data_IF_639953975750
#
_entry.id   IF_639953975750
#
_cell.length_a   1.000
_cell.length_b   1.000
_cell.length_c   1.000
_cell.angle_alpha   90.00
_cell.angle_beta   90.00
_cell.angle_gamma   90.00
#
_symmetry.space_group_name_H-M   'P 1'
#
loop_
_entity.id
_entity.type
_entity.pdbx_description
1 polymer ?
#
# COMPACT_ATOMS: atom_id res chain seq x y z
N UNK A 1 36.73 -20.96 2.27
CA UNK A 1 37.94 -22.07 2.85
C UNK A 1 37.34 -23.18 2.42
N UNK A 2 37.62 -23.83 2.45
CA UNK A 2 37.54 -25.26 1.44
C UNK A 2 36.69 -26.05 1.79
N UNK A 3 35.82 -26.92 0.26
CA UNK A 3 35.18 -27.75 0.53
C UNK A 3 35.93 -29.08 1.42
N UNK A 4 36.83 -29.23 1.60
CA UNK A 4 37.77 -30.27 2.31
C UNK A 4 37.81 -30.62 3.63
N UNK A 5 37.40 -29.99 4.35
CA UNK A 5 37.04 -30.06 5.75
C UNK A 5 35.51 -30.96 5.93
N UNK A 6 34.85 -31.20 5.10
CA UNK A 6 33.01 -31.94 5.72
C UNK A 6 33.70 -32.84 5.52
N UNK A 7 35.06 -33.65 5.01
CA UNK A 7 34.65 -35.39 4.40
C UNK A 7 35.46 -35.80 6.00
N UNK A 8 36.00 -34.84 6.91
CA UNK A 8 36.75 -35.31 8.00
C UNK A 8 35.57 -35.25 9.63
N UNK A 9 34.38 -35.15 9.19
CA UNK A 9 33.28 -34.86 10.47
C UNK A 9 32.99 -36.39 10.77
N UNK A 10 33.10 -36.65 11.63
CA UNK A 10 32.15 -38.03 12.09
C UNK A 10 31.00 -37.97 11.93
N UNK A 11 30.34 -39.29 11.41
CA UNK A 11 29.12 -39.73 11.15
C UNK A 11 28.13 -39.47 12.19
N UNK A 12 28.61 -39.31 13.49
CA UNK A 12 27.90 -38.67 14.58
C UNK A 12 27.81 -37.02 14.54
N UNK A 13 28.63 -36.50 14.16
CA UNK A 13 28.78 -34.85 14.20
C UNK A 13 27.18 -34.53 12.88
N UNK A 14 27.60 -35.43 11.84
CA UNK A 14 26.66 -35.38 10.44
C UNK A 14 25.01 -35.67 10.97
N UNK A 15 25.13 -36.70 12.07
CA UNK A 15 23.93 -36.93 12.47
C UNK A 15 23.00 -35.53 13.35
N UNK A 16 23.70 -34.75 14.30
CA UNK A 16 23.53 -33.69 14.76
C UNK A 16 23.11 -32.23 13.76
N UNK A 17 23.76 -32.57 13.20
CA UNK A 17 23.24 -31.63 11.68
C UNK A 17 22.19 -31.84 10.99
N UNK A 18 20.89 -32.86 11.47
CA UNK A 18 19.78 -33.05 11.44
C UNK A 18 18.79 -31.89 11.08
N UNK A 19 19.34 -31.03 10.22
CA UNK A 19 18.49 -29.49 9.51
C UNK A 19 17.27 -30.40 9.05
N UNK A 20 15.99 -30.20 9.90
CA UNK A 20 14.49 -30.42 9.23
C UNK A 20 14.53 -30.76 7.63
N UNK A 21 14.65 -31.18 6.82
CA UNK A 21 14.44 -30.79 5.04
C UNK A 21 13.40 -30.08 5.52
N UNK A 22 13.34 -28.52 4.80
CA UNK A 22 12.35 -27.96 4.80
C UNK A 22 12.74 -26.19 5.26
N UNK A 23 13.79 -26.52 5.84
CA UNK A 23 14.21 -24.95 6.79
C UNK A 23 15.45 -24.01 6.06
N UNK A 24 15.09 -23.71 5.01
CA UNK A 24 16.05 -22.43 4.39
C UNK A 24 16.91 -21.46 5.17
N UNK A 25 17.42 -21.74 6.36
CA UNK A 25 18.02 -20.48 7.43
C UNK A 25 19.47 -20.98 7.33
N UNK A 26 19.89 -19.94 7.94
CA UNK A 26 21.51 -19.16 7.88
C UNK A 26 21.94 -20.28 9.66
N UNK A 27 22.64 -21.27 9.54
CA UNK A 27 22.99 -21.79 11.09
C UNK A 27 24.12 -21.11 11.57
N UNK A 28 23.96 -20.39 12.67
CA UNK A 28 24.78 -20.00 13.11
C UNK A 28 24.90 -20.78 14.26
N UNK A 29 26.33 -21.32 14.70
CA UNK A 29 27.07 -22.10 15.66
C UNK A 29 27.67 -21.25 16.33
N UNK A 30 27.05 -21.03 17.79
CA UNK A 30 27.52 -20.34 18.63
C UNK A 30 28.60 -21.58 19.76
N UNK A 31 29.96 -21.14 19.61
CA UNK A 31 30.04 -22.27 20.94
C UNK A 31 30.55 -21.33 22.34
N UNK A 32 29.71 -22.08 23.29
CA UNK A 32 29.75 -21.90 24.65
C UNK A 32 30.30 -22.64 25.69
N UNK A 33 30.39 -22.87 26.88
CA UNK A 33 31.69 -23.53 27.78
C UNK A 33 31.10 -24.55 28.43
N UNK A 34 30.13 -25.37 27.39
CA UNK A 34 29.64 -26.23 27.98
C UNK A 34 29.06 -26.82 26.78
N UNK A 35 29.26 -26.40 25.64
CA UNK A 35 29.18 -27.26 24.40
C UNK A 35 29.05 -26.50 22.93
N UNK A 36 28.75 -27.01 22.02
CA UNK A 36 28.04 -26.17 21.07
C UNK A 36 26.70 -25.71 20.87
N UNK A 37 26.19 -25.06 21.22
CA UNK A 37 24.61 -24.56 21.06
C UNK A 37 24.35 -24.35 19.53
N UNK A 38 23.22 -24.96 18.47
CA UNK A 38 23.09 -24.44 17.06
C UNK A 38 21.63 -23.87 17.26
N UNK A 39 21.87 -22.64 17.00
CA UNK A 39 20.33 -21.98 17.54
C UNK A 39 20.06 -21.43 15.87
N UNK A 40 19.02 -22.40 14.95
CA UNK A 40 18.37 -22.12 14.04
C UNK A 40 17.42 -20.62 13.76
N UNK A 41 18.18 -19.67 12.93
CA UNK A 41 17.48 -18.48 13.29
C UNK A 41 16.45 -18.74 11.83
N UNK A 42 14.89 -18.56 12.05
CA UNK A 42 14.38 -18.56 10.53
C UNK A 42 14.81 -17.44 9.96
N UNK A 43 15.77 -17.35 8.73
CA UNK A 43 15.30 -16.57 7.59
C UNK A 43 14.52 -15.67 7.55
N UNK A 44 14.78 -14.59 8.07
CA UNK A 44 12.82 -13.32 7.69
C UNK A 44 13.47 -13.22 6.26
N UNK A 45 12.60 -13.45 5.59
CA UNK A 45 12.34 -13.32 4.26
C UNK A 45 12.85 -11.35 3.93
N UNK A 46 14.13 -11.20 3.78
CA UNK A 46 14.35 -10.19 3.60
C UNK A 46 13.24 -9.12 2.67
N UNK A 47 12.68 -8.09 2.86
CA UNK A 47 11.72 -7.70 2.00
C UNK A 47 12.61 -7.29 0.95
N UNK A 48 12.58 -7.35 -0.30
CA UNK A 48 12.79 -7.28 -1.35
C UNK A 48 12.91 -6.01 -2.04
N UNK A 49 11.50 -5.23 -1.52
CA UNK A 49 11.55 -3.97 -1.43
C UNK A 49 12.37 -2.73 -0.29
N UNK A 50 12.84 -2.93 0.40
CA UNK A 50 13.72 -2.22 1.42
C UNK A 50 12.60 -1.48 2.38
N UNK A 51 11.03 -1.49 2.18
CA UNK A 51 10.27 -0.56 2.38
C UNK A 51 9.91 -1.24 4.32
N UNK A 52 10.47 -0.59 5.19
CA UNK A 52 10.10 -0.54 6.92
C UNK A 52 8.74 -1.03 6.75
N UNK A 53 7.92 -2.01 7.44
CA UNK A 53 6.75 -2.75 7.79
C UNK A 53 5.95 -1.42 8.16
N UNK A 54 4.53 -0.98 7.75
CA UNK A 54 3.76 -0.07 7.67
C UNK A 54 3.58 0.14 9.64
N UNK A 55 4.45 1.21 9.97
CA UNK A 55 4.46 1.17 11.90
C UNK A 55 2.94 1.05 12.23
N UNK A 56 1.83 0.48 11.71
CA UNK A 56 0.23 0.72 12.54
C UNK A 56 -0.24 2.17 11.47
N UNK A 57 0.28 2.31 10.86
CA UNK A 57 -0.61 3.03 9.93
C UNK A 57 -1.80 2.31 8.18
N UNK A 58 -1.37 0.92 8.24
CA UNK A 58 -2.41 0.36 8.56
C UNK A 58 -3.74 0.24 8.92
N UNK A 59 -4.04 0.51 10.07
CA UNK A 59 -4.93 0.12 11.03
C UNK A 59 -5.81 1.49 11.28
N UNK A 60 -4.94 2.63 10.77
CA UNK A 60 -5.66 4.31 10.96
C UNK A 60 -6.54 3.85 9.27
N UNK A 61 -6.30 3.34 8.26
CA UNK A 61 -6.70 3.76 7.07
C UNK A 61 -7.71 2.18 6.80
N UNK A 62 -7.97 0.95 7.76
CA UNK A 62 -9.01 0.07 8.29
C UNK A 62 -9.73 0.65 8.93
N UNK A 63 -9.50 1.51 9.43
CA UNK A 63 -10.74 2.23 10.63
C UNK A 63 -11.47 3.08 10.11
N UNK A 64 -10.50 3.97 9.14
CA UNK A 64 -11.22 5.09 8.09
C UNK A 64 -12.14 4.13 7.08
N UNK A 65 -11.87 3.23 6.59
CA UNK A 65 -12.59 2.43 5.16
C UNK A 65 -13.95 1.82 6.25
N UNK A 66 -13.60 1.29 7.80
CA UNK A 66 -14.82 0.52 8.24
C UNK A 66 -15.67 1.80 8.37
N UNK A 67 -15.15 3.21 9.21
CA UNK A 67 -15.89 4.04 9.72
C UNK A 67 -16.86 4.62 8.25
N UNK A 68 -16.02 4.80 6.82
CA UNK A 68 -16.73 5.35 5.90
C UNK A 68 -17.97 4.42 5.40
N UNK A 69 -17.66 2.66 5.43
CA UNK A 69 -19.10 2.12 4.83
C UNK A 69 -19.83 2.05 5.86
N UNK A 70 -19.95 2.76 7.52
CA UNK A 70 -20.83 2.52 8.13
C UNK A 70 -21.84 3.71 8.06
N UNK A 71 -21.26 4.59 7.93
CA UNK A 71 -22.01 5.61 7.28
C UNK A 71 -22.91 6.08 6.05
N UNK A 72 -22.10 5.01 5.05
CA UNK A 72 -23.03 4.83 3.69
C UNK A 72 -23.78 3.86 3.95
N UNK A 73 -23.62 2.52 4.40
CA UNK A 73 -24.60 1.21 4.46
C UNK A 73 -25.68 2.03 5.79
N UNK A 74 -24.87 3.05 6.48
CA UNK A 74 -25.97 3.27 8.16
C UNK A 74 -26.84 4.31 6.95
N UNK A 75 -26.37 5.57 6.64
CA UNK A 75 -27.13 6.57 6.14
C UNK A 75 -28.11 6.04 5.24
N UNK A 76 -27.79 5.13 4.09
CA UNK A 76 -28.96 3.50 3.16
C UNK A 76 -30.20 3.46 3.90
N UNK A 77 -29.41 2.86 5.34
CA UNK A 77 -30.64 2.17 6.25
C UNK A 77 -31.49 2.93 7.27
N UNK A 78 -30.88 3.90 7.63
CA UNK A 78 -31.55 5.43 8.24
C UNK A 78 -32.45 5.68 7.81
N UNK A 79 -32.67 5.36 6.45
CA UNK A 79 -34.14 6.17 5.30
C UNK A 79 -35.46 5.32 5.38
N UNK A 80 -35.17 3.91 6.14
CA UNK A 80 -36.02 3.40 6.54
C UNK A 80 -37.06 3.61 7.71
N UNK A 81 -36.45 4.18 8.32
CA UNK A 81 -36.98 4.97 9.98
C UNK A 81 -37.84 5.73 9.71
N UNK A 82 -37.74 6.56 8.42
CA UNK A 82 -38.33 8.11 7.94
C UNK A 82 -39.52 7.40 6.84
N UNK A 83 -38.97 6.10 6.80
CA UNK A 83 -40.57 5.55 5.64
C UNK A 83 -41.90 5.34 5.80
N UNK A 84 -41.35 4.82 7.16
CA UNK A 84 -43.03 4.48 7.81
C UNK A 84 -43.85 6.05 8.11
N UNK A 85 -43.50 6.98 8.53
CA UNK A 85 -43.87 8.53 8.94
C UNK A 85 -44.01 9.38 7.30
N UNK A 86 -43.40 8.83 5.99
CA UNK A 86 -43.72 9.67 4.87
C UNK A 86 -45.32 8.69 4.36
N UNK A 87 -44.69 7.57 4.66
CA UNK A 87 -46.08 6.91 4.10
C UNK A 87 -47.61 7.24 4.87
N UNK A 88 -47.41 7.66 6.17
CA UNK A 88 -48.39 8.44 7.11
C UNK A 88 -48.82 9.34 6.43
N UNK A 89 -47.98 10.43 6.49
CA UNK A 89 -47.74 11.76 6.41
C UNK A 89 -48.39 11.93 4.91
N UNK A 90 -48.02 11.56 4.04
CA UNK A 90 -48.75 11.70 2.34
C UNK A 90 -49.46 10.72 1.81
N UNK A 91 -50.07 9.82 2.56
CA UNK A 91 -51.08 8.56 2.15
C UNK A 91 -50.51 7.78 0.95
N UNK A 92 -49.02 7.67 0.96
CA UNK A 92 -49.08 6.74 -0.38
C UNK A 92 -48.68 5.85 0.10
N UNK A 93 -48.80 4.62 -1.37
CA UNK A 93 -48.04 3.01 -0.78
C UNK A 93 -47.00 2.80 -0.83
N UNK A 94 -46.20 1.81 0.19
CA UNK A 94 -45.06 1.85 0.11
C UNK A 94 -44.77 1.43 -1.19
N UNK A 95 -45.02 1.06 -2.40
CA UNK A 95 -44.68 1.04 -3.48
C UNK A 95 -44.26 2.10 -4.45
N UNK A 96 -45.17 3.28 -3.94
CA UNK A 96 -44.56 4.23 -4.59
C UNK A 96 -43.54 5.18 -4.50
N UNK A 97 -42.98 4.85 -3.01
CA UNK A 97 -41.93 5.07 -2.16
C UNK A 97 -41.27 4.34 -2.40
N UNK A 98 -41.07 3.66 -2.57
CA UNK A 98 -39.72 2.47 -2.80
C UNK A 98 -39.51 2.84 -4.29
N UNK A 99 -40.53 2.86 -5.56
CA UNK A 99 -39.69 3.52 -6.86
C UNK A 99 -38.95 4.77 -6.43
N UNK A 100 -39.71 6.16 -5.94
CA UNK A 100 -38.82 6.94 -5.82
C UNK A 100 -37.41 6.57 -5.02
N UNK A 101 -37.22 5.74 -3.99
CA UNK A 101 -36.00 5.39 -3.09
C UNK A 101 -35.00 4.50 -4.60
N UNK A 102 -35.73 3.84 -5.15
CA UNK A 102 -35.12 3.02 -6.18
C UNK A 102 -34.50 3.94 -7.10
N UNK A 103 -35.12 4.81 -7.76
CA UNK A 103 -34.61 6.25 -9.19
C UNK A 103 -33.86 6.92 -8.37
N UNK A 104 -33.90 7.12 -7.05
CA UNK A 104 -32.80 8.05 -6.44
C UNK A 104 -31.10 7.24 -6.12
N UNK A 105 -31.48 5.92 -5.80
CA UNK A 105 -30.07 5.32 -5.88
C UNK A 105 -29.44 4.47 -7.25
N UNK A 106 -30.83 4.25 -8.02
CA UNK A 106 -29.90 3.99 -9.23
C UNK A 106 -29.26 5.32 -10.04
N UNK A 107 -29.64 6.66 -9.94
CA UNK A 107 -29.39 7.74 -10.24
C UNK A 107 -27.48 7.84 -9.87
N UNK A 108 -27.46 7.40 -8.32
CA UNK A 108 -26.66 8.03 -7.48
C UNK A 108 -25.72 6.96 -7.78
N UNK A 109 -26.03 5.42 -8.14
CA UNK A 109 -24.98 4.57 -8.34
C UNK A 109 -24.13 4.72 -10.13
N UNK A 110 -25.21 5.13 -10.55
CA UNK A 110 -24.75 6.10 -12.03
C UNK A 110 -23.50 6.95 -11.94
N UNK A 111 -23.64 8.03 -11.16
CA UNK A 111 -22.97 8.86 -11.00
C UNK A 111 -22.00 8.77 -10.57
N UNK A 112 -21.39 7.63 -9.09
CA UNK A 112 -20.41 7.33 -8.59
C UNK A 112 -19.20 6.55 -9.51
N UNK A 113 -19.89 5.88 -10.43
CA UNK A 113 -18.98 5.41 -11.66
C UNK A 113 -18.51 6.18 -12.43
N UNK A 114 -19.12 7.23 -13.33
CA UNK A 114 -18.53 8.52 -13.54
C UNK A 114 -17.74 9.45 -13.17
N UNK A 115 -17.86 9.67 -11.87
CA UNK A 115 -16.88 10.22 -10.74
C UNK A 115 -15.63 9.25 -10.68
N UNK A 116 -15.66 8.26 -11.03
CA UNK A 116 -14.40 7.56 -10.54
C UNK A 116 -13.33 7.99 -12.11
N UNK A 117 -14.30 8.15 -13.47
CA UNK A 117 -13.69 8.47 -14.13
C UNK A 117 -13.26 9.82 -14.37
N UNK A 118 -14.36 10.44 -14.09
CA UNK A 118 -13.66 12.01 -14.06
C UNK A 118 -12.74 12.53 -13.26
N UNK A 119 -12.75 11.60 -12.10
CA UNK A 119 -11.57 12.12 -10.91
C UNK A 119 -9.98 11.46 -11.49
N UNK A 120 -10.38 10.29 -12.42
CA UNK A 120 -8.97 10.03 -12.57
C UNK A 120 -8.38 10.49 -14.21
N UNK A 121 -9.56 10.82 -14.88
CA UNK A 121 -8.66 12.20 -16.12
C UNK A 121 -8.35 13.17 -15.45
N UNK A 122 -9.43 13.46 -14.59
CA UNK A 122 -8.62 14.92 -13.57
C UNK A 122 -7.19 15.14 -13.16
N UNK A 123 -6.97 13.91 -11.84
CA UNK A 123 -6.38 13.81 -12.16
C UNK A 123 -4.86 13.70 -12.36
N UNK A 124 -5.10 12.73 -13.40
CA UNK A 124 -3.68 12.53 -14.54
C UNK A 124 -3.92 13.53 -15.38
N UNK A 125 -4.28 14.84 -15.82
CA UNK A 125 -4.21 15.86 -16.33
C UNK A 125 -3.61 16.97 -15.47
N UNK A 126 -4.36 16.26 -14.02
CA UNK A 126 -3.26 17.66 -13.10
C UNK A 126 -1.93 17.28 -13.24
N UNK A 127 -1.86 16.35 -12.67
CA UNK A 127 -0.15 15.62 -12.86
C UNK A 127 0.85 15.64 -13.64
N UNK A 128 -0.07 15.42 -14.40
CA UNK A 128 0.68 15.30 -16.13
C UNK A 128 0.82 16.45 -16.37
N UNK A 129 0.35 18.22 -16.23
CA UNK A 129 0.52 19.34 -16.10
C UNK A 129 1.59 19.92 -15.01
N UNK A 130 1.37 19.66 -14.44
CA UNK A 130 2.25 19.63 -12.78
C UNK A 130 3.69 19.13 -12.91
N UNK A 131 3.85 18.19 -13.46
CA UNK A 131 5.14 17.53 -14.00
C UNK A 131 6.08 18.22 -14.94
N UNK A 132 4.36 18.54 -15.93
CA UNK A 132 5.45 19.39 -17.33
C UNK A 132 5.93 20.61 -17.05
N UNK A 133 5.09 21.29 -16.46
CA UNK A 133 5.49 23.09 -15.89
C UNK A 133 6.81 22.92 -15.21
N UNK A 134 6.68 22.29 -14.26
CA UNK A 134 8.06 22.07 -13.18
C UNK A 134 9.28 21.52 -13.78
N UNK A 135 9.09 20.53 -14.66
CA UNK A 135 10.46 19.65 -15.21
C UNK A 135 11.23 21.25 -15.97
N UNK A 136 10.05 21.98 -17.32
CA UNK A 136 10.35 23.06 -17.98
C UNK A 136 10.83 23.99 -17.24
N UNK A 137 10.20 24.21 -16.53
CA UNK A 137 11.07 25.61 -15.51
C UNK A 137 12.65 25.07 -14.29
N UNK A 138 12.06 23.98 -13.81
CA UNK A 138 13.25 23.52 -13.41
C UNK A 138 14.64 23.30 -14.74
N UNK A 139 14.57 23.28 -15.60
CA UNK A 139 15.46 22.57 -16.81
C UNK A 139 15.82 23.90 -17.50
N UNK A 140 15.40 24.63 -17.73
CA UNK A 140 15.26 26.45 -18.28
C UNK A 140 16.22 26.94 -17.90
N UNK A 141 15.53 26.88 -16.29
CA UNK A 141 16.44 28.14 -15.58
C UNK A 141 18.00 27.52 -14.65
N UNK A 142 17.91 26.11 -14.95
CA UNK A 142 18.90 25.56 -14.36
C UNK A 142 19.94 25.23 -15.51
N UNK A 143 19.47 25.04 -16.56
CA UNK A 143 20.45 25.27 -17.77
C UNK A 143 21.00 26.78 -18.48
N UNK A 144 20.01 27.75 -18.06
CA UNK A 144 20.57 29.18 -18.22
C UNK A 144 21.55 29.61 -17.00
N UNK A 145 21.30 29.21 -15.99
CA UNK A 145 22.28 29.77 -15.13
C UNK A 145 23.50 28.86 -15.34
N UNK A 146 23.49 27.64 -15.43
CA UNK A 146 24.87 26.95 -15.41
C UNK A 146 25.74 27.54 -16.57
N UNK A 147 25.40 27.61 -17.68
CA UNK A 147 25.48 27.95 -19.24
C UNK A 147 26.26 29.24 -18.78
N UNK A 148 25.69 30.42 -18.38
CA UNK A 148 25.94 31.82 -18.26
C UNK A 148 27.31 31.89 -17.64
N UNK A 149 27.06 30.78 -16.31
CA UNK A 149 27.86 30.95 -15.23
C UNK A 149 29.32 30.41 -16.12
N UNK A 150 29.50 28.98 -16.41
CA UNK A 150 30.41 28.25 -17.07
C UNK A 150 31.16 29.36 -18.14
N UNK A 151 30.43 29.72 -19.04
CA UNK A 151 30.57 30.83 -20.04
C UNK A 151 31.90 31.76 -19.55
N UNK A 152 30.91 32.62 -18.26
CA UNK A 152 31.77 33.66 -17.51
C UNK A 152 33.47 33.10 -17.46
N UNK A 153 33.14 32.12 -16.25
CA UNK A 153 34.54 31.78 -15.85
C UNK A 153 35.92 31.32 -17.46
N UNK A 154 34.86 30.60 -18.32
CA UNK A 154 35.94 30.20 -19.42
C UNK A 154 36.48 31.63 -20.00
N UNK A 155 35.69 32.92 -19.64
CA UNK A 155 36.82 34.17 -20.87
C UNK A 155 37.14 34.59 -19.60
N UNK A 156 36.92 34.84 -18.20
CA UNK A 156 38.06 35.21 -17.43
C UNK A 156 39.15 34.94 -17.08
N UNK A 157 39.32 33.63 -17.78
CA UNK A 157 40.51 33.43 -17.73
C UNK A 157 41.35 33.32 -18.45
#
# INVERSE_FOLDING_TARGET
MTTENLDKMSDQDKALLNVPNGVNGSIRVDKNANGLDVKVQPKREDNPYGIPIDRGWAWVIVVACFGMHVLVVGGIKSFGVLFVELQEKYHVQAKELGIIQGMAFTLMMALDIKTCDLINELIKDSIKNLIKDFIKDLIEHLIEDLIEDFIKDLIED
#
